data_IF_917997860566
#
_entry.id   IF_917997860566
#
_cell.length_a   1.000
_cell.length_b   1.000
_cell.length_c   1.000
_cell.angle_alpha   90.00
_cell.angle_beta   90.00
_cell.angle_gamma   90.00
#
_symmetry.space_group_name_H-M   'P 1'
#
loop_
_entity.id
_entity.type
_entity.pdbx_description
1 polymer ?
#
# COMPACT_ATOMS: atom_id res chain seq x y z
N UNK A 1 -2.64 9.85 -10.50
CA UNK A 1 -3.60 9.23 -9.53
C UNK A 1 -3.86 9.07 -7.76
N UNK A 2 -2.90 8.53 -7.44
CA UNK A 2 -2.98 8.81 -6.14
C UNK A 2 -2.88 9.61 -5.46
N UNK A 3 -2.24 10.59 -5.91
CA UNK A 3 -2.20 11.90 -4.86
C UNK A 3 -3.66 12.92 -5.36
N UNK A 4 -4.61 12.78 -6.14
CA UNK A 4 -5.81 13.27 -6.66
C UNK A 4 -6.45 12.74 -6.10
N UNK A 5 -6.40 11.30 -5.73
CA UNK A 5 -7.95 10.79 -5.24
C UNK A 5 -7.49 11.02 -3.40
N UNK A 6 -6.07 11.40 -2.94
CA UNK A 6 -6.30 11.76 -1.62
C UNK A 6 -6.93 12.94 -1.63
N UNK A 7 -6.76 14.28 -2.57
CA UNK A 7 -7.43 15.64 -2.70
C UNK A 7 -8.81 15.28 -2.99
N UNK A 8 -9.22 14.16 -3.89
CA UNK A 8 -10.53 14.29 -4.08
C UNK A 8 -11.20 12.81 -3.72
N UNK A 9 -11.33 12.24 -2.31
CA UNK A 9 -12.03 11.13 -2.44
C UNK A 9 -12.92 10.78 -3.06
N UNK A 10 -13.86 9.47 -3.10
CA UNK A 10 -14.73 9.11 -3.90
C UNK A 10 -14.36 8.83 -4.89
N UNK A 11 -14.02 9.69 -5.75
CA UNK A 11 -14.17 10.02 -7.38
C UNK A 11 -13.26 8.82 -7.39
N UNK A 12 -12.16 9.10 -7.32
CA UNK A 12 -10.69 8.36 -8.08
C UNK A 12 -10.52 6.60 -7.04
N UNK A 13 -11.07 6.78 -6.12
CA UNK A 13 -10.52 5.45 -5.15
C UNK A 13 -10.13 4.34 -6.11
N UNK A 14 -11.02 3.88 -6.61
CA UNK A 14 -10.63 2.33 -7.58
C UNK A 14 -9.59 2.90 -8.10
N UNK A 15 -9.79 4.10 -9.53
CA UNK A 15 -8.12 4.07 -10.25
C UNK A 15 -6.75 4.43 -9.51
N UNK A 16 -6.86 4.58 -8.32
CA UNK A 16 -6.20 5.15 -7.28
C UNK A 16 -5.24 3.74 -6.87
N UNK A 17 -6.31 2.86 -6.35
CA UNK A 17 -5.98 1.38 -6.11
C UNK A 17 -5.14 0.78 -7.23
N UNK A 18 -5.99 1.07 -7.87
CA UNK A 18 -5.08 0.28 -9.47
C UNK A 18 -3.70 1.21 -9.61
N UNK A 19 -3.76 2.17 -9.29
CA UNK A 19 -2.37 2.69 -9.42
C UNK A 19 -1.50 2.70 -8.69
N UNK A 20 -2.16 2.14 -7.28
CA UNK A 20 -1.06 2.01 -5.87
C UNK A 20 -0.50 0.18 -7.02
N UNK A 21 -1.31 -0.81 -7.10
CA UNK A 21 -0.75 -1.95 -7.40
C UNK A 21 0.11 -1.45 -8.73
N UNK A 22 0.16 -0.93 -9.83
CA UNK A 22 0.60 -0.37 -10.87
C UNK A 22 1.97 -0.10 -10.05
N UNK A 23 2.14 0.88 -9.45
CA UNK A 23 3.29 1.25 -8.77
C UNK A 23 4.34 -0.04 -8.12
N UNK A 24 3.72 -1.04 -7.64
CA UNK A 24 4.23 -1.86 -7.07
C UNK A 24 5.18 -2.69 -7.99
N UNK A 25 4.18 -3.01 -9.59
CA UNK A 25 4.43 -3.94 -10.43
C UNK A 25 5.80 -2.69 -11.14
N UNK A 26 5.74 -1.12 -11.02
CA UNK A 26 6.98 -0.70 -11.46
C UNK A 26 8.40 -0.61 -10.41
N UNK A 27 7.81 -0.83 -9.50
CA UNK A 27 8.92 -1.23 -8.57
C UNK A 27 9.47 -2.78 -8.45
N UNK A 28 8.66 -3.87 -8.57
CA UNK A 28 8.80 -4.74 -9.04
C UNK A 28 9.84 -4.93 -10.21
N UNK A 29 9.85 -4.55 -11.63
CA UNK A 29 10.60 -4.04 -12.62
C UNK A 29 11.73 -3.14 -12.75
N UNK A 30 11.59 -2.96 -11.30
CA UNK A 30 12.92 -1.78 -11.46
C UNK A 30 13.24 -0.47 -12.12
N UNK A 31 11.62 -0.56 -12.65
CA UNK A 31 11.56 0.97 -13.46
C UNK A 31 11.27 2.41 -12.12
N UNK A 32 11.30 1.86 -11.39
CA UNK A 32 11.28 2.82 -9.71
C UNK A 32 11.93 2.40 -8.08
N UNK A 33 12.32 3.56 -7.64
CA UNK A 33 13.75 3.01 -6.53
C UNK A 33 12.57 2.91 -5.54
N UNK A 34 13.57 2.06 -4.42
CA UNK A 34 12.71 2.13 -2.64
C UNK A 34 12.50 3.24 -2.15
N UNK A 35 13.12 3.85 -2.49
CA UNK A 35 12.46 5.60 -1.95
C UNK A 35 10.81 5.78 -2.53
N UNK A 36 10.88 5.57 -3.70
CA UNK A 36 9.52 6.16 -4.01
C UNK A 36 8.28 5.50 -3.49
N UNK A 37 8.99 4.24 -2.88
CA UNK A 37 7.19 2.91 -3.02
C UNK A 37 7.27 3.49 -0.91
N UNK A 38 8.21 4.37 -0.16
CA UNK A 38 8.41 4.48 0.84
C UNK A 38 7.54 6.05 0.98
N UNK A 39 8.08 6.77 0.31
CA UNK A 39 7.23 8.13 -0.03
C UNK A 39 5.96 8.02 -0.04
N UNK A 40 5.10 7.11 -1.18
CA UNK A 40 4.11 7.08 -1.83
C UNK A 40 3.28 6.31 -0.44
N UNK A 41 3.45 5.54 0.31
CA UNK A 41 2.98 4.47 1.21
C UNK A 41 3.07 5.61 2.45
N UNK A 42 3.90 6.45 2.81
CA UNK A 42 3.67 7.12 3.84
C UNK A 42 2.50 8.60 3.52
N UNK A 43 2.97 8.87 2.40
CA UNK A 43 1.79 9.95 1.54
C UNK A 43 0.49 9.46 2.04
N UNK A 44 0.03 8.07 1.62
CA UNK A 44 -1.47 7.58 1.94
C UNK A 44 -1.60 7.96 3.55
N UNK A 45 -1.04 7.40 4.22
CA UNK A 45 -1.21 7.27 5.60
C UNK A 45 -1.30 8.96 6.23
N UNK A 46 -0.55 9.65 6.00
CA UNK A 46 0.18 10.87 6.77
C UNK A 46 -0.97 12.32 5.83
N UNK A 47 -1.72 11.86 4.42
CA UNK A 47 -2.30 12.96 4.11
C UNK A 47 -3.21 13.06 4.45
N UNK A 48 -3.68 14.57 4.96
CA UNK A 48 -4.86 14.94 5.95
C UNK A 48 -6.02 14.40 5.55
N UNK A 49 -7.07 14.04 6.26
CA UNK A 49 -8.66 14.05 6.06
C UNK A 49 -9.14 15.22 6.70
N UNK A 50 -10.09 16.28 5.51
CA UNK A 50 -10.66 17.38 6.49
C UNK A 50 -12.22 17.09 5.57
N UNK A 51 -12.35 15.51 5.22
CA UNK A 51 -13.92 15.31 4.91
C UNK A 51 -14.36 14.92 6.74
N UNK A 52 -15.67 15.74 6.76
CA UNK A 52 -16.51 15.06 8.41
C UNK A 52 -16.73 13.81 8.20
N UNK A 53 -17.32 13.10 6.36
CA UNK A 53 -17.74 11.20 6.08
C UNK A 53 -16.25 10.45 5.97
N UNK A 54 -14.97 11.05 6.31
CA UNK A 54 -13.77 10.28 5.84
C UNK A 54 -13.90 9.48 6.58
N UNK A 55 -14.27 8.90 7.56
CA UNK A 55 -14.49 7.74 8.92
C UNK A 55 -15.20 6.70 8.24
N UNK A 56 -16.21 7.04 6.78
CA UNK A 56 -16.63 5.88 6.43
C UNK A 56 -15.90 5.48 5.44
N UNK A 57 -14.80 5.94 5.06
CA UNK A 57 -13.70 5.48 3.85
C UNK A 57 -12.80 5.01 3.92
N UNK A 58 -12.13 3.89 3.37
CA UNK A 58 -11.37 2.57 3.87
C UNK A 58 -10.60 2.62 3.01
N UNK A 59 -10.56 3.51 1.89
CA UNK A 59 -9.68 3.42 0.83
C UNK A 59 -7.89 3.31 0.46
N UNK A 60 -7.97 4.18 1.56
CA UNK A 60 -6.36 4.91 2.08
C UNK A 60 -5.97 3.18 3.02
N UNK A 61 -6.22 2.14 3.30
CA UNK A 61 -6.44 1.12 4.02
C UNK A 61 -5.92 -0.22 3.15
N UNK A 62 -7.03 -0.29 1.97
CA UNK A 62 -6.47 -1.09 1.01
C UNK A 62 -5.60 -0.54 -0.40
N UNK A 63 -5.03 0.58 -0.52
CA UNK A 63 -4.16 1.34 -1.23
C UNK A 63 -3.48 0.56 -0.69
N UNK A 64 -2.64 0.90 0.87
CA UNK A 64 -1.44 0.48 1.37
C UNK A 64 -1.39 -1.51 1.17
N UNK A 65 -2.59 -1.82 1.58
CA UNK A 65 -2.56 -3.25 1.30
C UNK A 65 -1.85 -4.03 -0.27
N UNK A 66 -3.08 -3.18 -1.21
CA UNK A 66 -2.37 -3.73 -2.57
C UNK A 66 -1.23 -3.44 -3.07
N UNK A 67 -0.48 -2.40 -2.46
CA UNK A 67 0.69 -1.94 -2.55
C UNK A 67 1.74 -2.83 -2.31
N UNK A 68 1.64 -3.44 -0.36
CA UNK A 68 2.44 -3.87 0.35
C UNK A 68 2.41 -5.61 -0.19
N UNK A 69 1.31 -6.08 -0.71
CA UNK A 69 1.50 -7.16 -1.18
C UNK A 69 1.77 -7.34 -2.17
N UNK A 70 1.89 -6.45 -3.08
CA UNK A 70 2.86 -6.32 -4.72
C UNK A 70 4.42 -6.40 -4.33
N UNK A 71 4.81 -5.66 -3.23
CA UNK A 71 6.07 -5.81 -3.41
C UNK A 71 7.06 -6.06 -2.27
N UNK A 72 6.05 -7.17 -1.40
CA UNK A 72 6.20 -7.98 -0.38
C UNK A 72 7.67 -8.63 0.05
N UNK A 73 7.82 -9.32 -1.63
CA UNK A 73 9.01 -10.09 -1.51
C UNK A 73 10.70 -9.42 -1.43
N UNK A 74 10.25 -8.33 -1.46
CA UNK A 74 11.92 -7.43 -1.37
C UNK A 74 11.71 -6.95 -0.69
N UNK A 75 11.03 -7.21 0.72
CA UNK A 75 10.97 -6.12 1.64
C UNK A 75 11.26 -7.41 2.64
N UNK A 76 11.89 -8.11 2.96
CA UNK A 76 12.31 -9.62 3.58
C UNK A 76 13.20 -9.88 4.53
N UNK A 77 14.40 -9.09 4.01
CA UNK A 77 15.88 -9.25 4.33
C UNK A 77 16.35 -7.85 4.92
N UNK A 78 17.32 -7.90 5.36
CA UNK A 78 18.67 -6.73 5.15
C UNK A 78 17.90 -5.13 5.91
N UNK A 79 18.08 -3.88 5.58
CA UNK A 79 17.90 -2.50 6.13
C UNK A 79 16.58 -2.60 5.30
N UNK A 80 16.33 -3.04 4.34
CA UNK A 80 14.62 -2.59 3.71
C UNK A 80 13.53 -3.16 4.44
N UNK A 81 14.31 -4.28 5.03
CA UNK A 81 12.95 -4.92 5.64
C UNK A 81 12.99 -4.38 7.22
N UNK A 82 13.85 -3.51 7.64
CA UNK A 82 13.75 -2.82 8.90
C UNK A 82 13.19 -1.29 8.60
N UNK A 83 13.60 -1.21 7.88
CA UNK A 83 12.71 0.49 7.34
C UNK A 83 11.02 -0.12 6.89
N UNK A 84 11.31 -1.25 6.49
CA UNK A 84 9.53 -1.50 6.22
C UNK A 84 8.94 -1.68 7.58
N UNK A 85 9.66 -2.00 8.70
CA UNK A 85 9.19 -2.49 10.04
C UNK A 85 8.65 -0.96 10.39
N UNK A 86 9.29 -0.06 10.31
CA UNK A 86 8.76 1.72 11.06
C UNK A 86 7.51 1.49 9.98
N UNK A 87 7.83 1.56 8.86
CA UNK A 87 6.60 2.13 8.52
C UNK A 87 5.13 1.32 8.65
N UNK A 88 5.40 0.01 8.59
CA UNK A 88 3.77 -0.74 9.24
C UNK A 88 3.89 -0.88 10.49
N UNK A 89 4.56 0.05 11.72
CA UNK A 89 4.27 0.64 12.77
C UNK A 89 3.31 1.61 12.80
N UNK A 90 3.51 2.62 12.43
CA UNK A 90 2.32 3.46 11.33
C UNK A 90 1.55 3.39 10.73
N UNK A 91 1.62 2.39 9.94
CA UNK A 91 0.19 1.29 9.32
C UNK A 91 -0.74 0.92 10.33
N UNK A 92 0.09 0.12 11.00
CA UNK A 92 -1.12 -0.13 12.27
C UNK A 92 -1.81 0.34 13.41
N UNK A 93 -0.95 1.80 13.40
CA UNK A 93 -1.32 3.23 13.75
C UNK A 93 -2.87 3.51 13.17
N UNK A 94 -2.38 3.59 11.96
CA UNK A 94 -3.19 4.52 11.08
C UNK A 94 -4.89 3.46 10.84
N UNK A 95 -4.35 2.11 10.73
CA UNK A 95 -6.03 1.27 10.78
C UNK A 95 -6.51 1.35 11.96
N UNK A 96 -5.65 1.26 13.36
CA UNK A 96 -6.53 1.35 14.14
C UNK A 96 -7.23 2.67 14.33
N UNK A 97 -6.54 3.80 14.38
CA UNK A 97 -7.10 5.25 14.02
C UNK A 97 -8.76 5.01 13.82
N UNK A 98 -8.81 4.64 12.46
CA UNK A 98 -9.47 4.35 10.95
C UNK A 98 -10.80 3.73 12.21
N UNK A 99 -10.17 2.49 12.53
CA UNK A 99 -11.90 1.61 13.21
C UNK A 99 -12.09 2.14 14.12
N UNK A 100 -11.27 3.08 15.32
CA UNK A 100 -11.75 3.84 16.45
C UNK A 100 -12.87 4.96 16.10
N UNK A 101 -12.46 5.69 15.04
CA UNK A 101 -13.28 6.61 14.36
C UNK A 101 -14.24 5.91 13.84
N UNK A 102 -14.60 4.79 13.08
CA UNK A 102 -15.73 4.24 12.86
C UNK A 102 -16.70 3.77 13.83
N UNK A 103 -16.32 3.73 15.14
CA UNK A 103 -16.52 2.99 16.27
C UNK A 103 -17.67 4.21 17.21
N UNK A 104 -16.68 5.12 16.99
CA UNK A 104 -17.01 6.44 17.59
C UNK A 104 -18.33 7.26 16.76
N UNK A 105 -17.91 6.70 15.97
CA UNK A 105 -18.67 7.71 14.80
C UNK A 105 -20.37 7.07 14.46
N UNK A 106 -20.35 5.65 14.42
CA UNK A 106 -21.42 4.81 14.37
C UNK A 106 -22.60 4.96 15.68
N UNK A 107 -21.87 4.87 16.52
CA UNK A 107 -22.59 4.88 17.70
C UNK A 107 -23.09 6.36 18.10
N UNK A 108 -22.54 7.38 17.75
CA UNK A 108 -22.88 8.68 17.35
C UNK A 108 -24.16 8.80 16.73
N UNK A 109 -24.39 7.96 15.03
CA UNK A 109 -24.65 8.07 13.89
C UNK A 109 -26.13 8.00 14.25
N UNK A 110 -26.51 6.33 15.17
CA UNK A 110 -27.62 5.64 15.28
C UNK A 110 -28.27 6.46 16.33
N UNK A 111 -27.91 7.05 17.47
CA UNK A 111 -28.11 7.91 18.56
C UNK A 111 -28.81 9.01 18.86
N UNK A 112 -29.03 9.88 17.57
CA UNK A 112 -30.11 10.98 17.28
C UNK A 112 -31.25 10.84 16.87
N UNK A 113 -32.62 10.37 17.60
CA UNK A 113 -33.63 10.86 17.91
C UNK A 113 -34.57 9.45 18.48
N UNK A 114 -33.70 8.42 18.77
CA UNK A 114 -34.50 6.89 19.14
C UNK A 114 -35.27 6.77 20.15
N UNK A 115 -35.31 8.26 21.08
CA UNK A 115 -36.74 8.20 21.69
C UNK A 115 -38.34 8.54 21.65
N UNK A 116 -38.28 8.73 20.07
CA UNK A 116 -39.49 9.18 19.47
C UNK A 116 -40.50 8.48 18.73
N UNK A 117 -39.72 7.23 18.44
CA UNK A 117 -40.50 6.56 17.89
C UNK A 117 -40.25 4.70 18.28
N UNK A 118 -41.57 4.26 19.49
CA UNK A 118 -41.11 3.16 20.33
C UNK A 118 -41.35 2.05 19.13
N UNK A 119 -40.13 1.35 18.84
CA UNK A 119 -39.82 0.48 17.63
C UNK A 119 -38.89 -0.37 18.72
N UNK A 120 -39.05 -1.49 19.40
CA UNK A 120 -37.79 -1.94 20.17
C UNK A 120 -37.49 -2.85 18.81
N UNK A 121 -36.29 -2.54 18.34
CA UNK A 121 -34.82 -3.86 18.30
C UNK A 121 -33.66 -2.86 19.13
N UNK A 122 -32.48 -3.33 19.85
CA UNK A 122 -31.64 -3.66 19.91
C UNK A 122 -31.47 -4.14 18.81
N UNK A 123 -30.60 -3.01 17.55
CA UNK A 123 -29.74 -3.60 16.72
C UNK A 123 -28.62 -3.39 17.45
N UNK A 124 -27.82 -4.71 17.09
CA UNK A 124 -26.55 -4.47 17.83
C UNK A 124 -25.61 -3.52 16.74
N UNK A 125 -24.83 -2.73 17.52
CA UNK A 125 -24.07 -1.68 17.12
C UNK A 125 -23.70 -2.18 15.72
N UNK A 126 -23.24 -1.53 14.52
CA UNK A 126 -22.78 -2.27 13.43
C UNK A 126 -21.06 -2.19 13.67
N UNK A 127 -20.90 -3.43 13.44
CA UNK A 127 -19.69 -3.65 13.27
C UNK A 127 -18.27 -2.94 12.29
N UNK A 128 -17.51 -2.86 12.71
CA UNK A 128 -16.17 -2.66 11.72
C UNK A 128 -16.42 -3.84 10.63
N UNK A 129 -16.02 -2.96 9.72
CA UNK A 129 -16.42 -3.62 7.74
C UNK A 129 -15.74 -5.07 8.46
N UNK A 130 -15.77 -6.23 8.58
CA UNK A 130 -15.18 -7.61 8.31
C UNK A 130 -14.24 -7.84 6.97
N UNK A 131 -14.39 -7.05 5.80
CA UNK A 131 -13.96 -7.65 4.82
C UNK A 131 -12.27 -6.48 5.32
N UNK A 132 -12.52 -5.48 5.55
CA UNK A 132 -11.26 -4.26 5.76
C UNK A 132 -10.56 -4.98 6.74
N UNK A 133 -11.03 -5.58 7.63
CA UNK A 133 -10.47 -6.09 8.50
C UNK A 133 -9.48 -7.70 8.36
N UNK A 134 -9.99 -8.06 7.06
CA UNK A 134 -9.68 -9.42 6.17
C UNK A 134 -8.59 -8.88 5.72
N UNK A 135 -8.70 -7.95 4.72
CA UNK A 135 -7.81 -7.44 4.02
C UNK A 135 -6.05 -7.10 4.76
N UNK A 136 -6.23 -6.21 5.91
CA UNK A 136 -5.64 -5.48 6.58
C UNK A 136 -4.89 -6.73 7.35
N UNK A 137 -5.94 -7.52 7.62
CA UNK A 137 -5.07 -9.27 8.78
C UNK A 137 -4.26 -9.88 8.13
N UNK A 138 -4.78 -10.38 6.35
CA UNK A 138 -3.94 -10.73 5.31
C UNK A 138 -2.87 -10.23 4.21
N UNK A 139 -2.69 -8.62 4.49
CA UNK A 139 -1.43 -8.28 4.03
C UNK A 139 -0.54 -8.37 5.06
N UNK A 140 -0.85 -7.99 6.26
CA UNK A 140 0.36 -8.40 7.17
C UNK A 140 0.82 -9.47 7.86
N UNK A 141 0.12 -10.86 7.18
CA UNK A 141 0.67 -11.94 7.01
C UNK A 141 1.31 -12.04 5.72
N UNK A 142 0.68 -11.81 5.18
CA UNK A 142 1.55 -11.71 3.37
C UNK A 142 3.29 -10.96 3.60
N UNK A 143 2.98 -9.93 4.27
CA UNK A 143 4.38 -8.79 3.95
C UNK A 143 5.33 -9.60 5.88
N UNK A 144 5.09 -9.91 7.10
CA UNK A 144 5.17 -10.50 8.37
C UNK A 144 4.86 -11.35 8.66
N UNK A 145 5.11 -13.13 8.23
CA UNK A 145 4.16 -14.33 8.69
C UNK A 145 4.13 -14.33 10.42
N UNK A 146 5.53 -13.89 11.33
CA UNK A 146 5.44 -14.21 11.88
C UNK A 146 4.80 -13.22 13.30
N UNK A 147 4.69 -11.78 12.38
CA UNK A 147 4.64 -10.46 13.22
C UNK A 147 3.51 -10.73 14.07
N UNK A 148 3.67 -9.99 15.59
CA UNK A 148 2.85 -9.93 16.69
C UNK A 148 1.77 -8.32 15.97
N UNK A 149 0.24 -8.98 15.45
CA UNK A 149 -0.03 -7.42 15.63
C UNK A 149 -0.51 -6.73 16.23
N UNK A 150 -0.74 -5.15 16.78
CA UNK A 150 -1.24 -4.70 17.89
C UNK A 150 -2.69 -4.73 18.19
N UNK A 151 -3.03 -5.40 19.73
CA UNK A 151 -4.69 -5.43 19.64
C UNK A 151 -5.70 -4.57 19.50
N UNK A 152 -5.37 -2.79 19.86
CA UNK A 152 -5.79 -1.66 20.52
C UNK A 152 -5.17 -0.41 19.53
N UNK A 153 -5.63 0.26 19.84
CA UNK A 153 -5.48 1.54 19.21
C UNK A 153 -4.16 2.24 20.50
N UNK A 154 -4.15 1.89 21.26
CA UNK A 154 -3.49 2.13 22.94
C UNK A 154 -1.72 1.52 22.21
N UNK A 155 -1.98 0.24 21.88
CA UNK A 155 -0.77 -0.74 21.66
C UNK A 155 0.10 -0.18 20.41
N UNK A 156 -0.60 0.32 19.32
CA UNK A 156 0.21 0.62 17.94
C UNK A 156 0.46 2.22 18.25
N UNK A 157 -0.29 3.27 19.32
CA UNK A 157 0.43 4.45 19.51
C UNK A 157 1.72 4.16 20.60
N UNK A 158 1.34 3.26 21.14
CA UNK A 158 2.54 3.20 22.74
C UNK A 158 3.86 2.47 21.24
N UNK A 159 3.67 1.47 20.67
CA UNK A 159 4.87 0.98 19.61
C UNK A 159 5.44 2.23 18.61
N UNK A 160 4.20 3.01 18.20
CA UNK A 160 4.77 4.11 17.43
C UNK A 160 5.77 5.21 18.15
N UNK A 161 5.83 5.53 19.60
CA UNK A 161 6.08 6.17 20.21
C UNK A 161 7.03 5.70 20.85
N UNK A 162 7.69 4.30 21.09
CA UNK A 162 9.03 3.45 21.13
C UNK A 162 9.87 3.45 20.01
N UNK A 163 9.64 3.75 19.00
CA UNK A 163 10.01 3.96 17.73
C UNK A 163 10.39 5.42 17.53
N UNK A 164 9.64 6.35 17.49
CA UNK A 164 9.98 7.82 17.57
C UNK A 164 11.28 7.86 18.87
N UNK A 165 11.16 7.46 19.91
CA UNK A 165 12.20 7.63 20.49
C UNK A 165 13.73 7.31 20.28
N UNK A 166 14.08 6.24 20.21
CA UNK A 166 14.56 5.15 19.31
C UNK A 166 15.56 6.48 18.07
N UNK A 167 14.47 6.57 17.33
CA UNK A 167 14.96 7.72 15.96
C UNK A 167 15.43 8.35 16.69
N UNK A 168 15.06 9.06 17.56
CA UNK A 168 15.67 10.32 18.31
C UNK A 168 16.63 10.52 19.31
N UNK A 169 16.89 9.38 19.80
CA UNK A 169 18.36 8.89 20.14
C UNK A 169 19.53 8.84 19.29
N UNK A 170 18.86 8.03 17.84
CA UNK A 170 20.12 8.00 16.95
C UNK A 170 20.06 8.98 16.40
N UNK A 171 19.21 9.75 16.12
CA UNK A 171 19.43 11.23 15.32
C UNK A 171 20.76 11.95 16.05
N UNK A 172 20.43 12.23 17.85
CA UNK A 172 21.40 12.44 18.87
C UNK A 172 22.73 12.31 18.88
N UNK A 173 22.63 11.15 18.75
CA UNK A 173 24.45 10.53 18.65
C UNK A 173 24.83 10.33 17.37
N UNK A 174 24.33 10.71 16.56
CA UNK A 174 24.69 11.02 14.54
C UNK A 174 25.17 12.50 14.57
N UNK A 175 25.06 13.31 15.72
CA UNK A 175 25.89 14.38 15.45
C UNK A 175 25.10 15.45 14.78
N UNK A 176 23.82 15.50 13.91
CA UNK A 176 23.23 16.21 13.14
C UNK A 176 23.60 15.91 11.85
N UNK A 177 24.60 15.28 11.70
CA UNK A 177 24.88 14.41 10.24
C UNK A 177 23.78 13.44 9.64
N UNK A 178 22.91 14.25 8.82
CA UNK A 178 22.14 13.09 8.51
C UNK A 178 23.25 12.26 7.28
N UNK A 179 23.31 11.01 7.77
CA UNK A 179 24.05 9.72 7.29
C UNK A 179 24.02 9.90 5.85
N UNK A 180 24.82 9.78 5.15
CA UNK A 180 24.67 9.51 3.25
C UNK A 180 23.71 8.51 3.35
N UNK A 181 22.94 8.38 2.54
CA UNK A 181 21.96 7.76 2.32
C UNK A 181 22.77 6.59 1.93
N UNK A 182 23.31 5.77 2.36
CA UNK A 182 24.20 4.52 2.50
C UNK A 182 22.96 4.03 1.19
N UNK A 183 23.50 3.92 0.00
CA UNK A 183 22.63 3.12 -1.45
C UNK A 183 22.16 1.79 -0.71
N UNK A 184 20.27 1.97 -0.59
CA UNK A 184 19.52 0.78 -0.19
C UNK A 184 20.37 -0.10 -1.33
N UNK A 185 20.89 -1.45 -0.79
CA UNK A 185 21.51 -2.32 -1.73
C UNK A 185 20.29 -2.99 -1.92
N UNK A 186 20.08 -2.97 -3.85
CA UNK A 186 18.80 -3.08 -3.96
C UNK A 186 18.79 -4.53 -4.55
N UNK A 187 18.30 -5.37 -3.18
CA UNK A 187 18.08 -6.69 -3.41
C UNK A 187 17.60 -7.36 -4.80
N UNK A 188 16.88 -6.38 -5.77
CA UNK A 188 16.39 -6.57 -6.75
C UNK A 188 17.25 -6.90 -7.90
N UNK A 189 18.68 -6.66 -7.99
CA UNK A 189 19.78 -6.71 -8.63
C UNK A 189 20.01 -8.23 -9.01
N UNK A 190 19.85 -8.98 -7.69
CA UNK A 190 20.20 -10.39 -7.88
C UNK A 190 19.46 -11.23 -8.87
N UNK A 191 18.76 -10.95 -9.07
CA UNK A 191 17.43 -11.74 -9.84
C UNK A 191 18.03 -11.42 -11.45
N UNK A 192 18.75 -12.43 -12.02
CA UNK A 192 18.88 -12.01 -13.63
C UNK A 192 17.45 -11.73 -14.29
N UNK A 193 17.55 -10.51 -14.98
CA UNK A 193 16.35 -10.81 -15.33
C UNK A 193 17.41 -9.78 -17.09
N UNK A 194 17.60 -10.84 -17.71
CA UNK A 194 17.47 -10.89 -19.59
C UNK A 194 16.32 -10.52 -19.68
N UNK A 195 15.74 -9.04 -20.26
CA UNK A 195 14.85 -8.51 -20.99
C UNK A 195 14.72 -9.53 -22.37
N UNK A 196 13.90 -10.45 -22.64
CA UNK A 196 14.35 -10.78 -23.92
C UNK A 196 14.07 -9.50 -24.91
N UNK A 197 14.70 -9.06 -25.80
CA UNK A 197 15.15 -8.34 -26.62
C UNK A 197 14.04 -8.77 -27.37
N UNK A 198 12.91 -7.79 -27.60
CA UNK A 198 11.84 -8.39 -28.66
C UNK A 198 12.77 -8.05 -29.74
N UNK A 199 12.70 -9.06 -30.88
CA UNK A 199 13.31 -9.12 -32.14
C UNK A 199 12.11 -8.34 -33.15
N UNK A 200 12.12 -6.86 -33.29
CA UNK A 200 11.68 -7.25 -34.45
C UNK A 200 11.70 -7.32 -35.63
N UNK A 201 10.82 -8.28 -36.07
CA UNK A 201 10.56 -8.83 -37.30
C UNK A 201 10.39 -8.27 -38.29
N UNK A 202 11.51 -7.35 -39.20
CA UNK A 202 11.63 -6.84 -40.45
C UNK A 202 10.42 -7.52 -41.58
N UNK A 203 8.96 -7.38 -41.67
CA UNK A 203 7.99 -7.79 -42.74
C UNK A 203 9.01 -7.86 -44.33
N UNK A 204 8.91 -8.26 -44.62
CA UNK A 204 9.99 -8.91 -45.93
C UNK A 204 9.04 -9.12 -47.25
N UNK A 205 9.04 -7.68 -47.90
CA UNK A 205 8.20 -7.30 -48.64
C UNK A 205 8.11 -8.54 -49.70
N UNK A 206 7.17 -9.11 -49.46
CA UNK A 206 7.46 -10.03 -50.93
C UNK A 206 7.23 -10.11 -52.41
N UNK A 207 8.13 -9.97 -53.13
CA UNK A 207 8.05 -9.87 -54.65
C UNK A 207 7.49 -11.07 -55.46
N UNK A 208 6.69 -10.85 -55.45
CA UNK A 208 6.12 -11.59 -56.79
C UNK A 208 6.78 -11.92 -58.22
N UNK A 209 7.80 -13.17 -58.30
CA UNK A 209 8.29 -13.52 -59.72
C UNK A 209 7.68 -14.70 -60.14
N UNK A 210 6.81 -14.28 -61.52
CA UNK A 210 6.19 -15.39 -62.43
C UNK A 210 7.09 -16.41 -62.90
N UNK A 211 6.88 -17.17 -63.47
CA UNK A 211 6.76 -18.52 -64.27
C UNK A 211 8.20 -18.93 -64.51
N UNK A 212 8.60 -19.73 -64.75
CA UNK A 212 9.14 -20.77 -65.91
C UNK A 212 9.32 -21.96 -65.99
N UNK A 213 8.38 -23.23 -65.93
CA UNK A 213 8.79 -24.63 -65.94
C UNK A 213 8.60 -25.18 -67.50
N UNK A 214 9.30 -25.49 -68.32
CA UNK A 214 9.61 -26.20 -69.49
C UNK A 214 9.06 -27.55 -69.41
N UNK A 215 8.16 -28.24 -70.29
CA UNK A 215 8.09 -29.19 -70.92
C UNK A 215 8.55 -30.57 -70.59
N UNK A 216 7.67 -31.45 -70.45
CA UNK A 216 8.13 -32.67 -70.40
C UNK A 216 7.34 -33.39 -71.37
N UNK A 217 8.27 -34.00 -72.44
CA UNK A 217 8.33 -35.18 -73.49
C UNK A 217 7.88 -36.63 -72.82
#
# INVERSE_FOLDING_TARGET
MIRISLEVPRLFNQKAIASACYLGELYNYSVCDTPVIYKVLYQIISFPEVDQLAWQEFYRVRMVCELLNTVADFFQTGRARKKMDYFLTYFHRFYWMKREQWNINVAVTEHPGAEELGIMQPAEPPRFPADIEAEYRDCMRRIRKTATLPKNLAEAESAVGLIEQQLKEKLALAGGSADEEEEEEDERKVLDRTLHHIAEEDEECGSDSERSAAILN
#
